data_IF_584398359085
#
_entry.id   IF_584398359085
#
_cell.length_a   1.000
_cell.length_b   1.000
_cell.length_c   1.000
_cell.angle_alpha   90.00
_cell.angle_beta   90.00
_cell.angle_gamma   90.00
#
_symmetry.space_group_name_H-M   'P 1'
#
loop_
_entity.id
_entity.type
_entity.pdbx_description
1 polymer ?
#
# COMPACT_ATOMS: atom_id res chain seq x y z
N UNK A 1 -14.79 -1.04 22.11
CA UNK A 1 -15.73 -0.43 21.29
C UNK A 1 -14.94 -1.91 19.93
N UNK A 2 -16.24 -2.78 20.25
CA UNK A 2 -15.58 -4.26 19.45
C UNK A 2 -16.71 -3.98 18.35
N UNK A 3 -16.11 -3.12 17.19
CA UNK A 3 -16.35 -3.25 16.16
C UNK A 3 -16.09 -4.48 15.14
N UNK A 4 -17.31 -4.78 14.56
CA UNK A 4 -17.68 -5.91 13.95
C UNK A 4 -16.87 -6.14 12.36
N UNK A 5 -15.72 -6.80 12.53
CA UNK A 5 -14.84 -7.13 11.65
C UNK A 5 -15.80 -7.92 10.28
N UNK A 6 -16.72 -8.33 10.42
CA UNK A 6 -17.29 -9.16 9.86
C UNK A 6 -18.12 -8.73 9.04
N UNK A 7 -19.28 -7.02 8.93
CA UNK A 7 -19.19 -6.03 7.91
C UNK A 7 -18.27 -5.72 6.83
N UNK A 8 -17.08 -5.21 7.31
CA UNK A 8 -16.03 -5.02 6.62
C UNK A 8 -16.12 -5.99 5.47
N UNK A 9 -15.49 -6.89 5.79
CA UNK A 9 -14.49 -8.24 4.93
C UNK A 9 -15.75 -8.55 3.77
N UNK A 10 -16.90 -8.36 3.88
CA UNK A 10 -18.31 -8.67 3.35
C UNK A 10 -17.87 -7.95 2.12
N UNK A 11 -17.86 -6.65 1.90
CA UNK A 11 -17.90 -5.74 0.86
C UNK A 11 -16.34 -5.35 0.67
N UNK A 12 -15.19 -6.07 0.76
CA UNK A 12 -13.86 -5.84 0.49
C UNK A 12 -13.85 -5.83 -0.97
N UNK A 13 -14.34 -6.87 -1.38
CA UNK A 13 -14.22 -7.60 -2.78
C UNK A 13 -14.59 -6.37 -3.63
N UNK A 14 -15.44 -5.93 -3.17
CA UNK A 14 -16.42 -4.71 -4.71
C UNK A 14 -15.73 -3.14 -4.49
N UNK A 15 -15.39 -2.92 -3.26
CA UNK A 15 -14.13 -1.88 -3.24
C UNK A 15 -12.91 -2.05 -4.27
N UNK A 16 -13.08 -1.66 -5.38
CA UNK A 16 -11.87 -1.72 -5.95
C UNK A 16 -10.80 -0.51 -5.58
N UNK A 17 -9.96 -1.17 -4.94
CA UNK A 17 -8.65 -0.40 -4.80
C UNK A 17 -7.81 -0.30 -6.28
N UNK A 18 -7.29 1.41 -6.01
CA UNK A 18 -6.02 1.51 -7.50
C UNK A 18 -5.37 0.81 -7.19
N UNK A 19 -4.85 0.26 -7.94
CA UNK A 19 -3.46 -0.76 -7.73
C UNK A 19 -2.42 -0.61 -9.19
N UNK A 20 -1.37 -0.07 -9.12
CA UNK A 20 -0.23 -0.64 -10.00
C UNK A 20 0.65 -1.54 -10.00
N UNK A 21 1.33 -2.33 -11.07
CA UNK A 21 2.27 -3.11 -11.09
C UNK A 21 3.60 -2.54 -11.65
N UNK A 22 4.35 -3.49 -10.95
CA UNK A 22 5.91 -3.03 -12.03
C UNK A 22 6.38 -1.53 -11.31
N UNK A 23 5.73 -1.29 -9.76
CA UNK A 23 6.26 0.19 -9.41
C UNK A 23 7.92 -0.49 -8.62
N UNK A 24 8.75 0.86 -9.15
CA UNK A 24 10.08 0.55 -8.21
C UNK A 24 10.28 1.71 -7.02
N UNK A 25 10.25 1.12 -5.77
CA UNK A 25 10.95 2.47 -4.99
C UNK A 25 11.87 2.42 -4.67
N UNK A 26 13.06 3.59 -4.05
CA UNK A 26 13.62 3.89 -4.43
C UNK A 26 13.97 4.60 -3.14
N UNK A 27 14.93 4.25 -2.32
CA UNK A 27 15.81 4.21 -1.11
C UNK A 27 16.66 4.70 -0.73
N UNK A 28 17.04 5.64 0.21
CA UNK A 28 18.66 5.99 0.68
C UNK A 28 19.32 4.54 0.47
N UNK A 29 20.13 4.49 0.39
CA UNK A 29 21.36 3.42 0.41
C UNK A 29 20.84 2.02 0.35
N UNK A 30 20.06 1.82 -0.20
CA UNK A 30 19.44 0.55 -0.34
C UNK A 30 18.85 -0.16 -1.69
N UNK A 31 19.60 -1.13 -2.09
CA UNK A 31 18.56 -1.76 -3.12
C UNK A 31 17.43 -1.30 -3.75
N UNK A 32 16.97 -1.18 -4.27
CA UNK A 32 15.32 -0.90 -5.29
C UNK A 32 14.58 -2.10 -5.04
N UNK A 33 12.93 -1.92 -4.87
CA UNK A 33 12.53 -2.98 -4.52
C UNK A 33 11.21 -2.81 -6.05
N UNK A 34 11.25 -3.54 -6.72
CA UNK A 34 10.39 -3.89 -7.46
C UNK A 34 9.01 -4.54 -6.82
N UNK A 35 7.70 -4.18 -6.81
CA UNK A 35 6.92 -4.35 -6.60
C UNK A 35 5.50 -4.07 -6.78
N UNK A 36 4.20 -3.93 -6.10
CA UNK A 36 2.71 -3.54 -6.51
C UNK A 36 2.62 -2.23 -5.73
N UNK A 37 1.64 -1.54 -6.29
CA UNK A 37 1.50 0.05 -5.36
C UNK A 37 0.15 -0.34 -5.08
N UNK A 38 -0.61 0.15 -4.24
CA UNK A 38 -1.77 -0.09 -3.72
C UNK A 38 -2.05 1.29 -3.23
N UNK A 39 -3.28 2.25 -3.48
CA UNK A 39 -4.26 3.01 -2.93
C UNK A 39 -5.43 2.88 -1.83
N UNK A 40 -5.09 3.08 -1.10
CA UNK A 40 -6.88 3.06 0.03
C UNK A 40 -6.79 4.66 0.15
N UNK A 41 -7.90 4.64 1.34
CA UNK A 41 -8.45 6.04 1.86
C UNK A 41 -7.61 6.42 2.68
N UNK A 42 -6.57 5.65 3.46
CA UNK A 42 -5.92 6.01 4.53
C UNK A 42 -4.46 5.53 4.41
N UNK A 43 -3.71 4.90 3.50
CA UNK A 43 -2.26 4.04 3.22
C UNK A 43 -2.24 3.75 1.94
N UNK A 44 -0.76 4.68 1.72
CA UNK A 44 -0.48 4.00 0.61
C UNK A 44 0.85 2.67 0.75
N UNK A 45 0.02 1.28 -0.12
CA UNK A 45 1.19 0.13 0.15
C UNK A 45 1.65 -0.15 -0.79
N UNK A 46 3.14 -0.65 -0.64
CA UNK A 46 3.83 -1.07 -1.60
C UNK A 46 4.11 -2.46 -1.12
N UNK A 47 4.07 -3.84 -1.85
CA UNK A 47 4.23 -4.90 -1.34
C UNK A 47 5.40 -5.83 -2.73
N UNK A 48 6.48 -6.16 -2.56
CA UNK A 48 7.31 -6.86 -2.88
C UNK A 48 6.76 -8.05 -3.90
N UNK A 49 6.38 -8.77 -3.32
CA UNK A 49 5.81 -10.03 -3.41
C UNK A 49 6.64 -11.09 -3.12
N UNK A 50 7.50 -10.42 -2.57
CA UNK A 50 8.97 -11.71 -2.50
C UNK A 50 8.70 -11.35 -1.56
N UNK A 51 8.50 -13.05 -0.57
CA UNK A 51 8.85 -13.13 1.32
C UNK A 51 8.29 -12.24 2.05
N UNK A 52 7.47 -11.36 2.23
CA UNK A 52 6.83 -10.49 3.00
C UNK A 52 7.74 -9.37 3.28
N UNK A 53 8.90 -9.52 3.41
CA UNK A 53 10.14 -8.56 3.92
C UNK A 53 10.29 -7.24 3.42
N UNK A 54 9.79 -6.91 2.30
CA UNK A 54 9.77 -5.62 1.70
C UNK A 54 8.76 -5.00 1.01
N UNK A 55 7.80 -4.90 2.66
CA UNK A 55 6.50 -3.82 2.55
C UNK A 55 6.52 -2.38 3.11
N UNK A 56 6.15 -1.11 2.60
CA UNK A 56 6.15 -0.03 2.81
C UNK A 56 4.17 -0.05 2.91
N UNK A 57 4.57 0.68 4.34
CA UNK A 57 3.12 0.98 4.50
C UNK A 57 3.08 2.61 4.80
N UNK A 58 2.40 3.46 4.52
CA UNK A 58 2.69 5.21 4.23
C UNK A 58 1.47 5.83 4.78
N UNK A 59 0.90 6.43 5.27
CA UNK A 59 -0.35 7.03 6.21
C UNK A 59 -0.21 8.33 4.71
N UNK A 60 -1.22 8.38 4.66
CA UNK A 60 -1.44 9.89 3.77
C UNK A 60 -1.50 11.08 4.54
N UNK A 61 -1.43 11.26 5.36
CA UNK A 61 -0.98 11.97 6.64
C UNK A 61 0.26 12.13 6.80
N UNK A 62 1.52 11.46 6.71
CA UNK A 62 2.43 11.83 6.77
C UNK A 62 3.32 12.42 5.37
N UNK A 63 2.56 12.72 4.68
CA UNK A 63 3.13 12.89 2.89
C UNK A 63 2.79 14.37 2.71
N UNK A 64 3.69 14.97 2.82
CA UNK A 64 4.04 16.74 2.95
C UNK A 64 3.80 17.26 1.25
N UNK A 65 4.59 16.48 0.44
CA UNK A 65 4.65 16.82 -0.69
C UNK A 65 4.41 15.21 -2.23
N UNK A 66 3.96 15.81 -3.14
CA UNK A 66 4.04 14.81 -4.34
C UNK A 66 4.46 15.54 -5.61
N UNK A 67 5.34 14.80 -6.21
CA UNK A 67 6.11 15.27 -7.58
C UNK A 67 5.42 14.48 -8.57
N UNK A 68 5.47 14.52 -10.04
CA UNK A 68 5.82 13.82 -11.20
C UNK A 68 6.64 13.70 -11.79
#
# INVERSE_FOLDING_TARGET
VSCTSQNIMEFAELIKTPRVDGVVLHRPFMPTVEGTLCLTGHHLILSSRQDNTEELWLLHANIDSIEK
#
